data_IF_875364847191
#
_entry.id   IF_875364847191
#
_cell.length_a   1.000
_cell.length_b   1.000
_cell.length_c   1.000
_cell.angle_alpha   90.00
_cell.angle_beta   90.00
_cell.angle_gamma   90.00
#
_symmetry.space_group_name_H-M   'P 1'
#
loop_
_entity.id
_entity.type
_entity.pdbx_description
1 polymer ?
#
# COMPACT_ATOMS: atom_id res chain seq x y z
N UNK A 1 31.89 -10.71 0.29
CA UNK A 1 31.13 -10.36 1.54
C UNK A 1 29.32 -10.39 0.64
N UNK A 2 28.95 -11.68 0.84
CA UNK A 2 27.60 -11.88 0.42
C UNK A 2 26.69 -11.35 1.15
N UNK A 3 25.70 -10.12 0.77
CA UNK A 3 24.68 -9.07 1.43
C UNK A 3 23.69 -10.54 2.07
N UNK A 4 23.19 -10.56 3.26
CA UNK A 4 22.05 -11.02 3.72
C UNK A 4 20.90 -10.36 3.72
N UNK A 5 20.07 -11.31 2.59
CA UNK A 5 19.06 -11.19 1.83
C UNK A 5 17.92 -11.99 2.70
N UNK A 6 16.81 -11.19 3.25
CA UNK A 6 15.84 -11.33 4.34
C UNK A 6 14.57 -11.67 3.04
N UNK A 7 13.77 -12.71 3.37
CA UNK A 7 12.54 -13.28 2.69
C UNK A 7 11.63 -12.95 4.22
N UNK A 8 10.27 -12.63 3.35
CA UNK A 8 9.29 -12.03 3.98
C UNK A 8 8.37 -12.82 3.49
N UNK A 9 7.43 -14.12 4.12
CA UNK A 9 6.18 -14.51 3.53
C UNK A 9 4.91 -13.73 4.14
N UNK A 10 3.83 -13.59 3.16
CA UNK A 10 2.85 -12.55 2.91
C UNK A 10 1.58 -13.40 2.61
N UNK A 11 0.92 -13.25 3.09
CA UNK A 11 -0.51 -13.68 2.81
C UNK A 11 -1.29 -12.50 2.15
N UNK A 12 -2.23 -13.13 0.91
CA UNK A 12 -3.13 -11.92 -0.11
C UNK A 12 -4.33 -12.51 0.17
N UNK A 13 -5.45 -11.56 0.38
CA UNK A 13 -6.46 -11.85 0.76
C UNK A 13 -7.06 -10.53 -0.50
N UNK A 14 -7.62 -10.98 -1.45
CA UNK A 14 -8.97 -10.42 -2.20
C UNK A 14 -10.43 -10.26 -1.22
N UNK A 15 -10.80 -9.04 -1.83
CA UNK A 15 -11.98 -8.65 -0.80
C UNK A 15 -12.88 -9.47 -1.75
N UNK A 16 -12.95 -9.77 -3.00
CA UNK A 16 -14.14 -10.56 -3.47
C UNK A 16 -12.99 -12.00 -3.93
N UNK A 17 -14.21 -13.42 -4.26
CA UNK A 17 -13.66 -14.27 -5.57
C UNK A 17 -14.02 -13.73 -6.94
N UNK A 18 -14.82 -12.97 -6.93
CA UNK A 18 -15.23 -12.57 -8.38
C UNK A 18 -14.81 -11.75 -8.91
N UNK A 19 -14.16 -11.70 -10.11
CA UNK A 19 -14.03 -10.73 -11.27
C UNK A 19 -15.05 -9.92 -12.35
N UNK A 20 -15.66 -9.48 -12.44
CA UNK A 20 -16.23 -9.00 -13.39
C UNK A 20 -15.86 -8.35 -15.04
N UNK A 21 -16.29 -8.70 -15.87
CA UNK A 21 -16.07 -8.32 -16.91
C UNK A 21 -16.50 -6.97 -17.78
N UNK A 22 -16.21 -6.44 -18.70
CA UNK A 22 -17.15 -4.97 -19.80
C UNK A 22 -18.55 -5.53 -19.47
N UNK A 23 -18.80 -6.67 -19.11
CA UNK A 23 -20.27 -6.73 -19.65
C UNK A 23 -21.21 -6.60 -18.33
N UNK A 24 -20.10 -6.93 -17.20
CA UNK A 24 -20.70 -7.01 -15.61
C UNK A 24 -21.07 -8.58 -15.70
N UNK A 25 -20.30 -9.28 -16.45
CA UNK A 25 -20.54 -11.14 -15.98
C UNK A 25 -19.82 -11.12 -15.06
N UNK A 26 -19.94 -11.75 -14.02
CA UNK A 26 -19.17 -12.26 -13.10
C UNK A 26 -18.10 -13.83 -13.13
N UNK A 27 -17.44 -13.82 -13.09
CA UNK A 27 -16.16 -14.98 -13.02
C UNK A 27 -15.54 -15.24 -11.55
N UNK A 28 -15.86 -16.76 -11.02
CA UNK A 28 -14.75 -17.22 -10.05
C UNK A 28 -13.12 -16.81 -10.34
N UNK A 29 -12.48 -17.03 -9.53
CA UNK A 29 -10.99 -16.71 -9.53
C UNK A 29 -10.61 -18.28 -9.44
N UNK A 30 -10.17 -19.18 -10.18
CA UNK A 30 -9.87 -20.50 -10.26
C UNK A 30 -8.22 -20.83 -10.52
N UNK A 31 -7.99 -21.63 -9.70
CA UNK A 31 -6.10 -22.09 -10.08
C UNK A 31 -5.71 -21.89 -11.13
N UNK A 32 -4.51 -21.58 -11.26
CA UNK A 32 -3.89 -21.58 -12.38
C UNK A 32 -3.97 -19.94 -13.16
N UNK A 33 -4.78 -19.29 -12.57
CA UNK A 33 -4.63 -17.64 -13.04
C UNK A 33 -3.48 -16.81 -12.65
N UNK A 34 -2.82 -15.77 -12.83
CA UNK A 34 -1.50 -15.64 -12.08
C UNK A 34 -2.23 -13.70 -11.68
N UNK A 35 -1.83 -13.35 -10.67
CA UNK A 35 -1.79 -11.72 -10.31
C UNK A 35 -0.42 -11.12 -9.68
N UNK A 36 -0.26 -10.24 -10.23
CA UNK A 36 0.62 -9.14 -9.67
C UNK A 36 0.52 -8.44 -8.47
N UNK A 37 0.97 -8.37 -7.70
CA UNK A 37 1.03 -7.68 -6.10
C UNK A 37 2.14 -7.55 -5.93
N UNK A 38 1.96 -5.48 -5.89
CA UNK A 38 3.01 -4.73 -4.99
C UNK A 38 2.68 -4.42 -3.56
N UNK A 39 3.78 -4.29 -3.12
CA UNK A 39 3.65 -3.95 -1.44
C UNK A 39 3.95 -2.24 -1.60
N UNK A 40 2.99 -1.39 -1.34
CA UNK A 40 2.57 -0.36 -1.02
C UNK A 40 3.15 0.13 0.25
N UNK A 41 4.30 0.79 0.78
CA UNK A 41 4.76 1.18 1.72
C UNK A 41 4.77 2.64 1.60
N UNK A 42 4.39 2.99 3.11
CA UNK A 42 4.15 4.12 3.95
C UNK A 42 2.96 5.20 2.97
N UNK A 43 2.05 5.79 3.44
CA UNK A 43 1.09 7.15 2.90
C UNK A 43 1.25 8.19 2.72
N UNK A 44 1.35 9.04 2.29
CA UNK A 44 1.02 10.84 2.16
C UNK A 44 -0.62 11.18 1.93
N UNK A 45 -1.18 11.85 2.70
CA UNK A 45 -1.94 12.22 2.18
C UNK A 45 -1.92 13.87 1.79
N UNK A 46 -2.73 14.62 0.83
CA UNK A 46 -2.36 15.87 0.52
C UNK A 46 -2.70 16.93 1.57
N UNK A 47 -2.98 16.22 2.85
CA UNK A 47 -3.48 16.81 4.03
C UNK A 47 -2.19 16.82 5.17
N UNK A 48 -1.10 15.95 4.49
CA UNK A 48 0.09 15.85 5.19
C UNK A 48 1.42 16.83 4.68
N UNK A 49 1.21 17.33 3.14
CA UNK A 49 1.52 18.36 2.79
C UNK A 49 1.22 19.66 3.47
N UNK A 50 0.37 19.64 3.20
CA UNK A 50 -0.76 21.15 4.06
C UNK A 50 -0.14 21.42 5.33
N UNK A 51 0.13 20.27 6.43
CA UNK A 51 0.54 20.57 7.53
C UNK A 51 1.78 20.58 7.99
N UNK A 52 2.43 20.07 6.76
CA UNK A 52 3.79 20.43 7.35
C UNK A 52 4.74 21.72 7.51
N UNK A 53 4.26 23.03 6.96
CA UNK A 53 4.42 24.17 7.90
C UNK A 53 4.13 24.56 9.43
N UNK A 54 3.04 23.93 9.65
CA UNK A 54 2.58 24.05 11.01
C UNK A 54 3.26 23.60 11.86
N UNK A 55 3.62 21.87 11.89
CA UNK A 55 4.65 20.66 12.67
C UNK A 55 6.28 21.95 12.46
N UNK A 56 6.77 22.94 11.56
CA UNK A 56 7.60 23.39 12.07
C UNK A 56 7.72 24.52 12.89
N UNK A 57 6.34 25.19 13.05
CA UNK A 57 6.35 26.22 13.93
C UNK A 57 6.13 25.96 14.81
N UNK A 58 5.99 24.90 15.34
CA UNK A 58 5.88 24.36 16.29
C UNK A 58 7.17 24.07 17.26
N UNK A 59 8.54 23.21 16.67
CA UNK A 59 9.87 23.54 17.30
C UNK A 59 10.22 25.00 17.48
N UNK A 60 9.70 25.84 16.48
CA UNK A 60 10.50 27.25 16.90
C UNK A 60 9.74 27.90 17.77
N UNK A 61 9.20 27.27 18.84
CA UNK A 61 7.77 27.69 19.87
C UNK A 61 8.87 26.74 21.18
N UNK A 62 9.81 25.58 21.08
CA UNK A 62 10.11 24.86 22.25
C UNK A 62 11.99 25.58 22.26
N UNK A 63 12.38 25.94 21.39
CA UNK A 63 14.06 27.05 21.49
C UNK A 63 13.43 28.02 22.77
N UNK A 64 13.14 27.59 23.98
CA UNK A 64 13.69 28.75 25.61
C UNK A 64 13.68 27.47 26.63
#
# INVERSE_FOLDING_TARGET
MKQDQFYYRVYIRTDSDKLYNKEGKAFGITPGMVATVDIRTGQKTVLDYLLKPFNKAKEALRER
#
